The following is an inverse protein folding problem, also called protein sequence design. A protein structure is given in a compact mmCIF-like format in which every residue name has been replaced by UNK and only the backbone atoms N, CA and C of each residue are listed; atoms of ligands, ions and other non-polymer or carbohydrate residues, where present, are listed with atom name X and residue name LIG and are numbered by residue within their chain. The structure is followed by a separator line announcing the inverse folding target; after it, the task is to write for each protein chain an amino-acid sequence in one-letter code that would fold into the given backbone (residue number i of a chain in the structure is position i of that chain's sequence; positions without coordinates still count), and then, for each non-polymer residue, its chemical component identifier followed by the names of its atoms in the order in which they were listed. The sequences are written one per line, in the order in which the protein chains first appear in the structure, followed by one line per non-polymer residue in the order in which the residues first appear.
data_IF_390610491449
#
_entry.id   IF_390610491449
#
_cell.length_a   1.000
_cell.length_b   1.000
_cell.length_c   1.000
_cell.angle_alpha   90.00
_cell.angle_beta   90.00
_cell.angle_gamma   90.00
#
_symmetry.space_group_name_H-M   'P 1'
#
loop_
_entity.id
_entity.type
_entity.pdbx_description
1 polymer ?
#
# COMPACT_ATOMS: atom_id res chain seq x y z
N UNK A 1 10.51 29.05 -23.17
CA UNK A 1 10.69 28.22 -22.66
C UNK A 1 9.73 28.18 -21.50
N UNK A 2 10.40 29.70 -20.61
CA UNK A 2 9.71 30.66 -19.15
C UNK A 2 8.06 30.39 -19.11
N UNK A 3 7.25 30.21 -19.97
CA UNK A 3 5.71 30.40 -20.38
C UNK A 3 4.89 28.83 -19.75
N UNK A 4 5.62 28.03 -20.36
CA UNK A 4 4.82 26.66 -19.90
C UNK A 4 5.38 26.38 -18.84
N UNK A 5 6.34 26.09 -17.78
CA UNK A 5 6.62 26.35 -17.05
C UNK A 5 5.49 27.14 -15.81
N UNK A 6 5.15 28.05 -16.02
CA UNK A 6 4.15 28.72 -15.19
C UNK A 6 2.68 28.12 -15.21
N UNK A 7 2.06 27.44 -16.73
CA UNK A 7 0.93 26.92 -16.60
C UNK A 7 1.28 25.48 -15.39
N UNK A 8 2.32 24.52 -15.93
CA UNK A 8 1.95 23.82 -14.91
C UNK A 8 2.20 23.61 -13.52
N UNK A 9 2.84 25.16 -13.20
CA UNK A 9 2.79 25.36 -11.53
C UNK A 9 1.32 25.74 -11.10
N UNK A 10 0.80 26.48 -12.23
CA UNK A 10 -1.24 26.48 -12.01
C UNK A 10 -2.33 25.38 -11.63
N UNK A 11 -1.40 24.66 -12.51
CA UNK A 11 -2.35 22.80 -12.57
C UNK A 11 -1.78 22.16 -11.19
N UNK A 12 -1.19 22.51 -10.12
CA UNK A 12 -0.51 21.78 -9.16
C UNK A 12 -0.89 22.65 -7.89
N UNK A 13 -1.70 23.33 -7.95
CA UNK A 13 -2.20 24.22 -6.36
C UNK A 13 -3.60 23.51 -5.91
N UNK A 14 -3.53 22.44 -5.16
CA UNK A 14 -4.50 22.23 -4.22
C UNK A 14 -5.47 23.27 -3.78
N UNK A 15 -6.83 22.78 -5.12
CA UNK A 15 -7.72 23.56 -4.75
C UNK A 15 -8.26 22.83 -3.19
N UNK A 16 -7.67 23.43 -2.12
CA UNK A 16 -8.70 22.77 -1.10
C UNK A 16 -9.54 24.00 -0.23
N UNK A 17 -10.83 23.42 -1.29
CA UNK A 17 -12.01 24.47 -0.86
C UNK A 17 -12.42 23.89 0.57
N UNK A 18 -11.89 24.37 1.65
CA UNK A 18 -12.61 23.48 2.89
C UNK A 18 -14.13 23.93 3.00
N UNK A 19 -14.95 23.54 2.55
CA UNK A 19 -16.53 24.16 2.53
C UNK A 19 -16.74 23.52 4.03
N UNK A 20 -17.06 24.74 5.04
CA UNK A 20 -17.92 23.69 6.30
C UNK A 20 -18.50 23.48 6.24
N UNK A 21 -18.98 21.99 5.99
CA UNK A 21 -20.98 21.27 5.69
C UNK A 21 -21.23 21.12 7.32
N UNK A 22 -20.75 21.43 8.24
CA UNK A 22 -21.55 21.93 9.56
C UNK A 22 -21.30 23.14 10.16
N UNK A 23 -22.73 23.57 11.06
CA UNK A 23 -22.91 24.93 10.93
C UNK A 23 -23.90 24.99 12.26
N UNK A 24 -24.15 26.37 12.89
CA UNK A 24 -25.21 26.38 13.55
C UNK A 24 -24.29 25.38 15.26
N UNK A 25 -23.30 25.51 15.83
CA UNK A 25 -23.08 24.61 16.61
C UNK A 25 -23.35 25.00 17.87
N UNK A 26 -24.65 24.30 18.86
CA UNK A 26 -24.57 24.93 20.15
C UNK A 26 -24.30 23.35 21.48
N UNK A 27 -24.24 23.79 22.48
CA UNK A 27 -23.96 22.96 23.27
C UNK A 27 -24.45 23.23 24.57
N UNK A 28 -24.97 22.16 25.32
CA UNK A 28 -26.11 22.20 26.52
C UNK A 28 -25.64 20.99 27.35
N UNK A 29 -25.79 21.33 28.72
CA UNK A 29 -25.18 20.12 29.30
C UNK A 29 -26.60 19.60 29.80
N UNK A 30 -26.97 18.20 29.60
CA UNK A 30 -27.59 17.62 30.54
C UNK A 30 -27.07 16.62 31.70
N UNK A 31 -27.54 16.40 32.92
CA UNK A 31 -26.59 16.03 34.22
C UNK A 31 -25.39 15.96 33.78
N UNK A 32 -24.31 14.85 32.90
CA UNK A 32 -23.48 14.86 33.60
C UNK A 32 -23.26 14.26 31.58
N UNK A 33 -23.66 14.69 31.34
CA UNK A 33 -23.62 14.34 29.61
C UNK A 33 -23.64 15.85 28.87
N UNK A 34 -22.84 15.73 27.74
CA UNK A 34 -22.97 17.14 27.05
C UNK A 34 -23.71 16.79 26.06
N UNK A 35 -24.16 17.93 25.32
CA UNK A 35 -25.20 17.82 24.49
C UNK A 35 -24.52 18.46 23.36
N UNK A 36 -23.93 18.33 22.25
CA UNK A 36 -23.57 19.24 21.11
C UNK A 36 -24.76 19.01 19.82
N UNK A 37 -25.33 19.91 19.14
CA UNK A 37 -26.02 20.14 18.40
C UNK A 37 -25.73 20.91 17.25
N UNK A 38 -25.88 20.33 16.05
CA UNK A 38 -25.47 21.28 14.45
C UNK A 38 -26.57 21.39 13.32
N UNK A 39 -26.50 21.73 12.50
CA UNK A 39 -26.65 21.63 11.35
C UNK A 39 -25.60 21.11 10.46
N UNK A 40 -26.10 20.27 9.36
CA UNK A 40 -25.19 19.14 8.56
C UNK A 40 -25.91 20.04 6.94
N UNK A 41 -25.12 20.40 5.86
CA UNK A 41 -25.72 20.32 4.49
C UNK A 41 -25.50 19.69 3.81
N UNK A 42 -24.40 18.17 4.01
CA UNK A 42 -23.98 17.40 3.33
C UNK A 42 -23.82 16.05 4.07
N UNK A 43 -24.30 14.79 3.29
CA UNK A 43 -23.78 13.58 4.01
C UNK A 43 -22.20 14.03 4.41
N UNK A 44 -21.80 13.68 5.32
CA UNK A 44 -20.60 13.54 6.00
C UNK A 44 -20.03 12.95 6.80
N UNK A 45 -18.30 12.46 7.19
CA UNK A 45 -17.92 12.28 8.30
C UNK A 45 -17.93 13.24 8.96
N UNK A 46 -18.66 13.00 10.87
CA UNK A 46 -18.56 14.00 11.47
C UNK A 46 -17.72 13.09 12.60
N UNK A 47 -16.78 14.26 13.27
CA UNK A 47 -15.80 14.49 14.41
C UNK A 47 -16.27 15.30 15.51
N UNK A 48 -16.01 15.13 16.50
CA UNK A 48 -16.24 16.17 17.68
C UNK A 48 -15.06 15.97 18.26
N UNK A 49 -14.16 17.65 18.79
CA UNK A 49 -13.51 17.71 19.20
C UNK A 49 -13.53 18.77 20.07
N UNK A 50 -12.72 18.52 21.42
CA UNK A 50 -12.93 19.52 22.58
C UNK A 50 -11.45 20.02 22.91
N UNK A 51 -11.50 21.58 22.86
CA UNK A 51 -10.62 22.51 23.50
C UNK A 51 -10.84 22.73 25.41
N UNK A 52 -10.12 22.07 25.91
CA UNK A 52 -10.19 22.71 27.51
C UNK A 52 -9.01 24.02 27.86
N UNK A 53 -9.53 24.75 29.43
CA UNK A 53 -8.95 25.62 29.40
C UNK A 53 -8.14 26.96 28.48
N UNK A 54 -7.52 27.54 28.41
CA UNK A 54 -6.58 27.99 27.79
C UNK A 54 -5.82 27.54 26.03
N UNK A 55 -6.09 26.07 26.17
CA UNK A 55 -5.75 25.42 25.44
C UNK A 55 -5.88 25.77 23.54
N UNK A 56 -5.12 25.55 23.10
CA UNK A 56 -5.05 25.94 21.43
C UNK A 56 -5.63 24.77 20.91
N UNK A 57 -4.92 23.43 21.23
CA UNK A 57 -5.41 22.29 21.03
C UNK A 57 -6.80 21.65 21.21
N UNK A 58 -7.02 21.48 19.70
CA UNK A 58 -8.43 20.31 20.13
C UNK A 58 -7.83 18.87 19.89
N UNK A 59 -8.65 18.18 20.69
CA UNK A 59 -8.54 17.03 21.18
C UNK A 59 -9.87 16.00 20.85
N UNK A 60 -9.68 15.02 19.88
CA UNK A 60 -10.55 14.19 19.40
C UNK A 60 -11.51 13.26 20.48
N UNK A 61 -12.74 13.77 20.49
CA UNK A 61 -13.46 13.13 21.75
C UNK A 61 -14.06 11.70 20.65
N UNK A 62 -13.73 10.43 22.07
CA UNK A 62 -14.26 8.95 21.28
C UNK A 62 -15.10 8.43 22.63
N UNK A 63 -15.71 8.74 23.54
CA UNK A 63 -16.95 8.65 24.39
C UNK A 63 -17.97 9.32 23.67
N UNK A 64 -18.77 9.21 22.53
CA UNK A 64 -19.38 9.81 21.70
C UNK A 64 -20.67 9.51 20.88
N UNK A 65 -21.68 9.61 21.11
CA UNK A 65 -22.84 8.81 20.63
C UNK A 65 -23.66 9.64 19.47
N UNK A 66 -24.68 9.06 18.45
CA UNK A 66 -25.55 10.04 18.21
C UNK A 66 -24.96 10.18 16.82
N UNK A 67 -25.36 11.15 15.96
CA UNK A 67 -25.14 11.96 14.45
C UNK A 67 -23.35 12.26 14.41
N UNK A 68 -22.56 11.39 14.68
CA UNK A 68 -21.06 11.39 14.79
C UNK A 68 -20.50 10.24 13.91
N UNK A 69 -19.38 10.19 13.82
CA UNK A 69 -18.52 9.65 12.74
C UNK A 69 -18.93 9.06 11.00
N UNK A 70 -19.63 7.97 10.97
CA UNK A 70 -19.12 7.59 9.27
C UNK A 70 -20.69 8.01 8.57
N UNK A 71 -20.54 8.58 7.56
CA UNK A 71 -22.13 8.53 6.75
C UNK A 71 -23.30 8.86 7.70
N UNK A 72 -22.69 10.51 8.31
CA UNK A 72 -24.31 11.37 9.13
C UNK A 72 -24.91 12.26 8.46
N UNK A 73 -26.51 11.64 7.87
CA UNK A 73 -26.86 11.88 6.58
C UNK A 73 -27.14 13.97 7.24
N UNK A 74 -27.84 14.59 6.33
CA UNK A 74 -27.89 15.42 6.32
C UNK A 74 -29.63 15.88 6.79
N UNK A 75 -29.30 17.25 7.80
CA UNK A 75 -30.25 17.50 8.53
C UNK A 75 -30.32 18.61 9.64
N UNK A 76 -30.76 19.09 10.18
CA UNK A 76 -30.62 20.31 11.32
C UNK A 76 -31.05 20.13 12.88
N UNK A 77 -30.55 20.75 13.40
CA UNK A 77 -30.15 20.11 15.00
C UNK A 77 -29.95 18.77 15.17
N UNK A 78 -29.04 18.23 14.17
CA UNK A 78 -27.89 16.76 14.42
C UNK A 78 -27.38 16.98 16.15
N UNK A 79 -27.32 15.87 16.88
CA UNK A 79 -27.31 15.93 17.98
C UNK A 79 -26.17 15.02 18.27
N UNK A 80 -25.15 15.20 18.96
CA UNK A 80 -24.13 14.69 19.47
C UNK A 80 -23.74 14.32 20.89
N UNK A 81 -24.07 13.02 21.67
CA UNK A 81 -24.10 13.06 22.98
C UNK A 81 -22.35 12.81 23.63
N UNK A 82 -21.69 13.34 23.98
CA UNK A 82 -20.24 13.20 24.80
C UNK A 82 -20.38 13.04 26.39
N UNK A 83 -20.27 11.75 26.77
CA UNK A 83 -19.59 11.61 27.97
C UNK A 83 -18.33 11.70 28.35
N UNK A 84 -18.44 12.89 28.85
CA UNK A 84 -16.81 13.25 29.13
C UNK A 84 -16.24 12.47 30.63
N UNK A 85 -16.91 11.77 31.64
CA UNK A 85 -17.04 10.93 32.58
C UNK A 85 -16.30 9.14 31.92
N UNK A 86 -16.86 8.82 31.31
CA UNK A 86 -16.48 7.52 30.88
C UNK A 86 -15.36 7.72 29.82
N UNK A 87 -14.77 9.10 29.31
CA UNK A 87 -13.61 9.45 28.73
C UNK A 87 -12.16 9.73 29.74
N UNK A 88 -12.42 10.57 31.03
CA UNK A 88 -11.91 11.04 31.85
C UNK A 88 -12.62 10.67 33.49
N UNK A 89 -12.49 9.74 34.08
CA UNK A 89 -13.54 10.07 35.10
C UNK A 89 -13.26 11.12 36.28
N UNK A 90 -11.78 12.03 36.25
CA UNK A 90 -11.26 13.13 36.95
C UNK A 90 -11.88 14.39 36.07
N UNK A 91 -12.73 14.34 35.00
CA UNK A 91 -12.84 15.77 33.98
C UNK A 91 -13.43 16.79 34.59
N UNK A 92 -12.45 18.02 34.76
CA UNK A 92 -12.90 19.19 35.35
C UNK A 92 -12.41 20.22 34.54
N UNK A 93 -13.01 21.30 33.85
CA UNK A 93 -12.45 22.48 33.05
C UNK A 93 -13.48 23.43 33.10
N UNK A 94 -12.94 24.69 33.46
CA UNK A 94 -13.69 25.65 33.37
C UNK A 94 -13.77 26.31 32.13
N UNK A 95 -13.39 25.95 31.20
CA UNK A 95 -13.73 26.80 29.92
C UNK A 95 -13.70 25.45 28.54
N UNK A 96 -14.85 25.51 28.17
CA UNK A 96 -14.79 23.77 27.11
C UNK A 96 -15.28 24.54 25.93
N UNK A 97 -14.44 24.39 24.81
CA UNK A 97 -14.54 24.94 23.66
C UNK A 97 -15.05 23.75 22.86
N UNK A 98 -16.44 23.63 22.17
CA UNK A 98 -16.43 22.67 20.75
C UNK A 98 -16.01 22.72 19.89
N UNK A 99 -15.85 22.12 18.65
CA UNK A 99 -15.68 21.85 17.69
C UNK A 99 -16.21 20.87 16.88
N UNK A 100 -17.38 20.85 15.87
CA UNK A 100 -17.86 19.75 14.93
C UNK A 100 -17.00 19.71 13.82
N UNK A 101 -15.86 18.72 13.16
CA UNK A 101 -16.10 18.96 11.83
C UNK A 101 -15.69 17.62 11.10
N UNK A 102 -15.96 18.36 9.46
CA UNK A 102 -16.81 17.23 8.59
C UNK A 102 -15.72 16.89 7.76
N UNK A 103 -15.73 15.48 7.57
CA UNK A 103 -14.65 14.93 6.60
C UNK A 103 -14.65 14.46 5.63
N UNK A 104 -14.08 14.47 4.84
CA UNK A 104 -14.05 13.92 3.28
C UNK A 104 -13.44 12.23 4.20
N UNK A 105 -13.91 11.24 2.87
CA UNK A 105 -13.72 9.70 3.57
C UNK A 105 -12.03 9.89 3.75
N UNK A 106 -11.31 10.82 3.06
CA UNK A 106 -10.06 10.57 3.37
C UNK A 106 -9.40 11.45 4.18
N UNK A 107 -9.83 12.03 4.70
CA UNK A 107 -9.39 13.04 6.09
C UNK A 107 -9.72 11.76 7.42
N UNK A 108 -10.89 11.80 7.11
CA UNK A 108 -11.43 10.33 8.40
C UNK A 108 -10.58 9.42 9.04
N UNK A 109 -9.52 8.64 7.45
CA UNK A 109 -8.84 7.96 8.00
C UNK A 109 -7.79 8.37 8.37
N UNK A 110 -7.30 9.95 8.05
CA UNK A 110 -5.99 10.19 8.36
C UNK A 110 -5.95 10.94 9.52
N UNK A 111 -7.20 10.89 10.39
CA UNK A 111 -6.79 11.49 11.59
C UNK A 111 -5.86 10.16 12.35
N UNK A 112 -5.11 10.65 13.44
CA UNK A 112 -4.79 10.24 14.59
C UNK A 112 -5.84 9.42 15.63
N UNK A 113 -6.35 8.47 15.68
CA UNK A 113 -7.18 8.20 16.79
C UNK A 113 -6.48 8.37 18.09
N UNK A 114 -7.33 8.98 18.60
CA UNK A 114 -6.93 9.27 19.80
C UNK A 114 -6.55 7.78 21.25
N UNK A 115 -5.59 8.63 21.92
CA UNK A 115 -5.40 6.85 22.92
C UNK A 115 -6.30 7.27 23.75
N UNK A 116 -7.50 6.89 23.49
CA UNK A 116 -8.58 6.48 24.43
C UNK A 116 -8.15 4.96 24.84
N UNK A 117 -8.50 4.03 25.91
CA UNK A 117 -8.05 2.96 26.47
C UNK A 117 -8.41 1.64 25.48
N UNK A 118 -7.22 1.29 24.88
CA UNK A 118 -7.18 -0.01 24.36
C UNK A 118 -8.56 -1.02 24.58
N UNK A 119 -9.52 -0.93 24.12
CA UNK A 119 -10.55 -2.42 24.29
C UNK A 119 -9.79 -3.42 23.59
N UNK A 120 -9.55 -4.12 24.71
CA UNK A 120 -9.38 -5.49 24.27
C UNK A 120 -10.29 -6.35 23.59
N UNK A 121 -10.22 -6.02 21.98
CA UNK A 121 -11.61 -6.25 21.13
C UNK A 121 -10.94 -5.04 19.75
N UNK A 122 -9.73 -4.81 20.10
CA UNK A 122 -9.37 -4.23 18.36
C UNK A 122 -9.99 -4.19 17.36
N UNK A 123 -10.34 -3.84 16.65
CA UNK A 123 -10.32 -4.22 14.81
C UNK A 123 -8.54 -4.60 14.93
N UNK A 124 -8.33 -5.92 14.52
CA UNK A 124 -7.18 -5.62 14.14
C UNK A 124 -6.90 -4.83 12.87
N UNK A 125 -5.43 -4.23 12.90
CA UNK A 125 -4.96 -3.31 12.27
C UNK A 125 -4.49 -4.29 11.05
N UNK A 126 -5.36 -4.62 10.11
CA UNK A 126 -4.47 -5.70 9.08
C UNK A 126 -4.83 -4.40 7.92
N UNK A 127 -3.87 -4.30 7.65
CA UNK A 127 -3.79 -3.87 6.14
C UNK A 127 -3.18 -4.84 5.05
N UNK A 128 -4.12 -4.79 3.75
CA UNK A 128 -3.82 -5.36 2.51
C UNK A 128 -3.28 -4.29 1.38
N UNK A 129 -2.35 -4.74 0.41
CA UNK A 129 -1.35 -4.19 -0.10
C UNK A 129 -1.62 -5.16 -2.03
N UNK A 130 -1.85 -4.53 -2.76
CA UNK A 130 -1.34 -4.99 -4.27
C UNK A 130 -0.82 -3.92 -4.79
N UNK A 131 0.49 -4.61 -5.84
CA UNK A 131 1.32 -3.71 -6.40
C UNK A 131 1.40 -4.85 -7.50
N UNK A 132 1.48 -4.06 -8.85
CA UNK A 132 1.95 -3.92 -10.42
C UNK A 132 3.21 -3.96 -10.01
N UNK A 133 3.84 -4.71 -10.50
CA UNK A 133 5.51 -4.54 -10.58
C UNK A 133 6.08 -5.26 -12.24
N UNK A 134 7.28 -4.49 -12.26
CA UNK A 134 8.10 -4.46 -13.66
C UNK A 134 9.51 -4.88 -12.71
N UNK A 135 10.34 -5.99 -13.85
CA UNK A 135 11.48 -6.75 -13.39
C UNK A 135 12.38 -5.97 -14.32
N UNK A 136 13.37 -5.95 -14.76
CA UNK A 136 14.54 -6.06 -15.70
C UNK A 136 15.25 -7.52 -15.49
N UNK A 137 15.63 -8.03 -16.24
CA UNK A 137 16.63 -8.94 -16.59
C UNK A 137 18.28 -9.11 -16.61
N UNK A 138 18.56 -9.65 -16.61
CA UNK A 138 19.92 -9.44 -17.57
C UNK A 138 19.87 -9.25 -18.61
N UNK A 139 19.01 -10.08 -19.20
CA UNK A 139 18.89 -10.18 -20.70
C UNK A 139 18.37 -8.94 -21.13
N UNK A 140 18.01 -8.09 -20.66
CA UNK A 140 17.57 -6.69 -21.10
C UNK A 140 15.81 -7.10 -21.00
N UNK A 141 15.74 -8.57 -20.98
CA UNK A 141 13.63 -8.32 -21.04
C UNK A 141 13.18 -7.75 -20.12
N UNK A 142 12.31 -7.10 -20.29
CA UNK A 142 11.07 -6.84 -19.10
C UNK A 142 10.57 -8.14 -18.81
N UNK A 143 10.55 -7.81 -17.55
CA UNK A 143 9.08 -8.84 -16.63
C UNK A 143 8.14 -7.93 -16.42
N UNK A 144 6.33 -8.42 -16.12
CA UNK A 144 5.91 -8.36 -15.31
C UNK A 144 5.30 -8.88 -14.23
N UNK A 145 4.64 -8.40 -13.43
CA UNK A 145 4.47 -9.01 -12.20
C UNK A 145 3.44 -8.70 -11.10
N UNK A 146 2.85 -9.42 -10.42
CA UNK A 146 2.18 -9.30 -9.52
C UNK A 146 2.49 -9.42 -8.29
N UNK A 147 2.34 -8.35 -6.66
CA UNK A 147 2.63 -8.72 -5.64
C UNK A 147 1.61 -8.62 -4.81
N UNK A 148 0.88 -9.50 -3.96
CA UNK A 148 -0.20 -9.25 -3.19
C UNK A 148 0.29 -9.61 -1.83
N UNK A 149 -0.26 -9.06 -0.40
CA UNK A 149 0.22 -9.21 1.33
C UNK A 149 -0.76 -8.46 1.94
N UNK A 150 -0.06 -8.97 3.01
CA UNK A 150 -1.26 -8.25 3.88
C UNK A 150 -0.30 -8.52 5.01
N UNK A 151 0.17 -6.77 6.50
CA UNK A 151 0.22 -6.82 7.48
C UNK A 151 -0.63 -7.16 8.60
N UNK A 152 0.21 -7.25 9.62
CA UNK A 152 -1.18 -7.47 10.91
C UNK A 152 -0.05 -6.60 12.15
N UNK A 153 0.04 -5.75 12.48
CA UNK A 153 0.92 -5.01 13.56
C UNK A 153 2.10 -5.07 13.27
N UNK A 154 2.73 -4.68 12.42
CA UNK A 154 3.69 -4.64 11.49
C UNK A 154 4.17 -6.01 11.10
N UNK A 155 3.62 -6.85 11.23
CA UNK A 155 4.48 -8.61 10.87
C UNK A 155 3.66 -8.48 9.47
N UNK A 156 3.56 -9.23 8.72
CA UNK A 156 3.02 -9.76 7.26
C UNK A 156 3.60 -10.66 6.51
N UNK A 157 2.46 -11.44 5.53
CA UNK A 157 3.31 -11.99 4.40
C UNK A 157 2.86 -11.42 3.48
N UNK A 158 3.54 -11.78 1.93
CA UNK A 158 3.16 -12.16 0.93
C UNK A 158 3.38 -12.72 -0.08
N UNK A 159 2.65 -13.01 -1.37
CA UNK A 159 2.94 -13.60 -2.79
C UNK A 159 3.38 -12.77 -3.62
N UNK A 160 4.40 -12.64 -4.66
CA UNK A 160 4.72 -12.19 -5.77
C UNK A 160 5.03 -13.12 -7.05
N UNK A 161 4.64 -13.22 -8.16
CA UNK A 161 5.09 -13.87 -9.35
C UNK A 161 5.20 -12.65 -10.41
N UNK A 162 6.25 -12.74 -11.35
CA UNK A 162 6.44 -12.61 -12.33
C UNK A 162 7.03 -13.26 -13.71
N UNK A 163 7.07 -12.67 -14.68
CA UNK A 163 6.93 -13.30 -16.07
C UNK A 163 7.56 -12.45 -17.39
N UNK A 164 7.86 -12.42 -18.11
CA UNK A 164 8.25 -11.83 -19.43
C UNK A 164 7.02 -12.12 -20.34
N UNK A 165 6.19 -13.00 -20.20
CA UNK A 165 5.13 -13.30 -20.88
C UNK A 165 5.49 -14.37 -22.28
N UNK A 166 6.74 -14.96 -22.15
CA UNK A 166 7.53 -15.54 -23.06
C UNK A 166 7.12 -16.96 -22.67
N UNK A 167 6.80 -17.87 -23.40
CA UNK A 167 6.74 -19.29 -23.27
C UNK A 167 6.74 -20.30 -24.72
N UNK A 168 8.27 -19.90 -25.18
CA UNK A 168 8.57 -20.37 -26.30
C UNK A 168 8.73 -21.94 -25.60
N UNK A 169 9.03 -22.56 -26.68
CA UNK A 169 9.51 -23.76 -26.67
C UNK A 169 10.75 -24.65 -27.66
N UNK A 170 11.12 -25.27 -27.52
CA UNK A 170 12.38 -25.96 -28.46
C UNK A 170 11.31 -26.62 -29.81
N UNK A 171 11.89 -26.72 -30.62
CA UNK A 171 11.46 -27.54 -31.89
C UNK A 171 11.38 -29.10 -31.19
N UNK A 172 10.47 -29.68 -31.36
CA UNK A 172 10.42 -31.38 -31.50
C UNK A 172 11.76 -31.60 -30.38
N UNK A 173 11.51 -30.63 -28.76
CA UNK A 173 11.79 -30.87 -28.13
C UNK A 173 13.43 -30.73 -27.60
N UNK A 174 13.85 -30.64 -29.03
CA UNK A 174 15.47 -30.43 -29.35
C UNK A 174 16.25 -29.60 -28.44
N UNK A 175 17.52 -30.41 -27.97
CA UNK A 175 18.57 -29.49 -26.83
C UNK A 175 19.59 -29.22 -27.25
N UNK A 176 20.18 -28.75 -26.68
CA UNK A 176 22.04 -28.73 -26.92
C UNK A 176 22.95 -28.19 -25.65
N UNK A 177 23.75 -28.88 -25.73
CA UNK A 177 24.97 -28.26 -24.60
C UNK A 177 25.67 -27.50 -24.53
N UNK A 178 26.89 -27.32 -23.60
CA UNK A 178 27.78 -25.91 -24.32
C UNK A 178 28.35 -25.57 -25.37
N UNK A 179 28.19 -24.51 -25.94
CA UNK A 179 29.13 -24.36 -27.45
C UNK A 179 27.82 -24.71 -28.55
N UNK A 180 26.87 -25.06 -27.90
CA UNK A 180 25.68 -25.83 -28.93
C UNK A 180 25.80 -26.74 -29.79
N UNK A 181 26.43 -27.75 -29.08
CA UNK A 181 26.20 -29.29 -29.56
C UNK A 181 25.51 -30.22 -29.38
N UNK A 182 24.94 -30.67 -30.34
CA UNK A 182 24.03 -31.65 -30.61
C UNK A 182 24.51 -33.28 -30.85
N UNK A 183 24.22 -34.22 -30.23
CA UNK A 183 25.14 -35.41 -30.59
C UNK A 183 26.32 -35.40 -31.12
N UNK A 184 27.27 -34.63 -30.49
CA UNK A 184 28.63 -34.40 -30.94
C UNK A 184 28.71 -33.43 -32.05
N UNK A 185 27.89 -32.81 -32.84
CA UNK A 185 27.86 -32.00 -33.87
C UNK A 185 27.44 -30.43 -33.39
N UNK A 186 28.06 -29.48 -34.22
CA UNK A 186 27.64 -28.30 -33.93
C UNK A 186 26.60 -27.65 -35.13
N UNK A 187 25.40 -27.57 -35.18
CA UNK A 187 24.63 -27.05 -36.48
C UNK A 187 25.15 -25.44 -36.55
N UNK A 188 24.49 -25.19 -37.60
CA UNK A 188 24.82 -23.54 -37.94
C UNK A 188 23.65 -22.64 -37.24
N UNK A 189 23.82 -21.53 -36.11
CA UNK A 189 23.04 -20.45 -35.98
C UNK A 189 22.82 -19.46 -36.25
N UNK A 190 21.59 -19.31 -36.39
CA UNK A 190 21.42 -17.45 -36.94
C UNK A 190 21.73 -16.39 -36.32
N UNK A 191 22.02 -16.48 -34.73
CA UNK A 191 22.71 -15.61 -33.79
C UNK A 191 21.43 -15.04 -33.14
N UNK A 192 20.13 -16.02 -33.39
CA UNK A 192 18.85 -15.44 -32.73
C UNK A 192 18.75 -15.97 -31.79
N UNK A 193 18.25 -15.12 -30.43
CA UNK A 193 17.83 -15.83 -29.15
C UNK A 193 16.68 -15.62 -28.50
N UNK A 194 15.63 -16.31 -27.83
CA UNK A 194 14.48 -16.54 -27.09
C UNK A 194 15.03 -16.62 -25.51
N UNK A 195 14.49 -15.37 -24.63
CA UNK A 195 14.59 -16.42 -23.38
C UNK A 195 13.40 -16.28 -22.68
N UNK A 196 12.98 -16.50 -22.08
CA UNK A 196 11.67 -16.80 -21.04
C UNK A 196 11.68 -17.22 -19.72
N UNK A 197 11.09 -16.56 -18.85
CA UNK A 197 11.20 -16.38 -17.56
C UNK A 197 10.38 -16.67 -17.06
N UNK A 198 9.87 -16.88 -15.74
CA UNK A 198 9.30 -17.14 -14.23
C UNK A 198 9.87 -16.90 -13.17
N UNK A 199 9.23 -16.25 -12.16
CA UNK A 199 9.42 -16.74 -10.71
C UNK A 199 8.32 -16.48 -10.14
N UNK A 200 7.89 -17.16 -8.49
CA UNK A 200 7.23 -17.01 -8.06
C UNK A 200 7.66 -17.58 -6.43
N UNK A 201 7.70 -16.47 -6.10
CA UNK A 201 8.22 -15.99 -4.25
C UNK A 201 7.00 -16.16 -3.34
N UNK A 202 6.74 -16.55 -2.12
CA UNK A 202 6.38 -15.68 -0.66
C UNK A 202 7.21 -15.69 0.38
N UNK A 203 6.98 -14.68 1.40
CA UNK A 203 7.68 -14.37 2.05
C UNK A 203 7.17 -13.27 3.03
N UNK A 204 7.87 -12.91 4.58
CA UNK A 204 7.32 -11.93 5.20
C UNK A 204 7.88 -10.88 4.54
N UNK A 205 6.83 -9.62 5.33
CA UNK A 205 7.03 -8.12 5.35
C UNK A 205 6.88 -7.68 6.79
N UNK A 206 7.76 -6.53 7.10
CA UNK A 206 7.96 -5.95 8.02
C UNK A 206 7.88 -4.44 8.50
N UNK A 207 6.63 -4.53 8.61
CA UNK A 207 6.92 -2.36 8.60
C UNK A 207 7.19 -2.02 9.28
N UNK A 208 8.68 -1.07 9.79
CA UNK A 208 9.15 -0.52 10.46
C UNK A 208 8.78 0.47 10.96
N UNK A 209 7.96 1.32 11.03
CA UNK A 209 6.70 2.45 11.34
C UNK A 209 5.81 1.60 12.59
N UNK A 210 5.31 0.37 12.66
CA UNK A 210 4.43 0.29 13.73
C UNK A 210 5.60 -0.76 14.57
N UNK A 211 6.76 -1.45 14.41
CA UNK A 211 7.63 -2.63 14.76
C UNK A 211 8.24 -1.25 15.98
N UNK A 212 8.31 -0.04 15.38
CA UNK A 212 9.27 0.85 16.21
C UNK A 212 7.91 1.42 17.31
N UNK A 213 6.84 1.56 17.11
CA UNK A 213 6.11 2.11 17.93
C UNK A 213 5.77 3.42 17.27
N UNK A 214 6.11 3.98 16.37
CA UNK A 214 6.01 5.43 15.46
C UNK A 214 4.34 5.79 15.03
N UNK A 215 3.80 6.73 15.82
CA UNK A 215 2.66 7.12 15.35
C UNK A 215 2.69 7.33 13.71
N UNK A 216 1.36 6.85 13.19
CA UNK A 216 1.20 6.67 11.90
C UNK A 216 0.34 8.03 11.96
N UNK A 217 0.69 8.95 10.88
CA UNK A 217 -0.17 9.91 10.45
C UNK A 217 -1.12 9.66 9.74
N UNK A 218 -1.37 8.43 8.44
CA UNK A 218 -2.11 7.80 8.83
C UNK A 218 -1.98 6.17 8.25
N UNK A 219 -2.98 5.65 8.82
CA UNK A 219 -2.91 3.97 9.21
C UNK A 219 -1.90 3.05 7.42
N UNK A 220 -2.35 4.01 6.23
CA UNK A 220 -1.99 3.69 5.16
C UNK A 220 -0.53 4.09 5.07
N UNK A 221 0.47 4.92 6.04
CA UNK A 221 1.46 5.51 5.71
C UNK A 221 2.39 4.10 6.18
N UNK A 222 3.25 3.46 5.43
CA UNK A 222 3.80 1.96 6.08
C UNK A 222 5.42 2.42 4.96
N UNK A 223 6.41 1.70 5.75
CA UNK A 223 7.38 1.27 5.35
C UNK A 223 8.47 0.41 6.18
N UNK A 224 8.79 0.08 5.10
CA UNK A 224 9.01 -2.12 5.22
C UNK A 224 10.10 -2.57 4.35
N UNK A 225 10.36 -3.24 4.87
CA UNK A 225 11.52 -4.53 4.34
C UNK A 225 10.60 -5.34 4.22
N UNK A 226 10.83 -6.55 2.99
CA UNK A 226 9.90 -7.81 2.81
C UNK A 226 11.17 -8.53 2.13
N UNK A 227 11.17 -9.73 2.12
CA UNK A 227 12.15 -11.42 2.02
C UNK A 227 11.34 -12.23 2.14
N UNK A 228 11.84 -12.98 0.77
CA UNK A 228 11.17 -14.54 0.77
C UNK A 228 12.12 -15.44 -0.37
N UNK A 229 11.14 -16.62 -0.56
CA UNK A 229 11.54 -17.23 -1.33
C UNK A 229 10.75 -18.37 -1.86
N UNK A 230 11.25 -19.06 -2.83
CA UNK A 230 10.15 -19.59 -3.89
C UNK A 230 10.42 -20.74 -4.96
N UNK A 231 10.09 -20.26 -6.26
CA UNK A 231 10.56 -20.98 -7.56
C UNK A 231 10.52 -19.91 -8.68
N UNK A 232 11.50 -20.75 -9.25
CA UNK A 232 12.19 -19.84 -10.50
C UNK A 232 12.79 -20.81 -11.83
N UNK A 233 12.06 -20.50 -13.10
CA UNK A 233 12.50 -20.76 -13.79
C UNK A 233 13.64 -20.11 -14.94
N UNK A 234 13.81 -20.45 -15.81
CA UNK A 234 14.68 -19.62 -17.10
C UNK A 234 14.82 -20.83 -17.87
N UNK A 235 14.46 -20.46 -19.09
CA UNK A 235 14.29 -20.87 -20.40
C UNK A 235 15.11 -20.23 -21.99
N UNK A 236 16.29 -20.71 -22.12
CA UNK A 236 17.03 -19.97 -22.97
C UNK A 236 16.82 -20.96 -24.56
N UNK A 237 16.68 -20.39 -25.28
CA UNK A 237 16.15 -21.02 -27.10
C UNK A 237 17.30 -20.42 -27.95
N UNK A 238 18.19 -21.05 -28.58
CA UNK A 238 18.81 -20.48 -29.66
C UNK A 238 18.26 -21.13 -31.07
N UNK A 239 18.51 -20.43 -32.14
CA UNK A 239 17.54 -20.53 -33.50
C UNK A 239 19.12 -21.12 -34.07
N UNK A 240 18.30 -22.28 -35.02
CA UNK A 240 19.44 -22.70 -36.10
C UNK A 240 19.23 -22.27 -37.57
N UNK A 241 20.00 -21.75 -38.10
CA UNK A 241 19.65 -21.41 -40.04
C UNK A 241 18.27 -21.77 -40.65
N UNK A 242 17.82 -23.31 -40.10
CA UNK A 242 16.87 -23.53 -40.94
C UNK A 242 15.72 -23.37 -40.03
N UNK A 243 15.84 -22.32 -38.64
CA UNK A 243 14.14 -21.83 -38.27
C UNK A 243 13.63 -22.68 -37.27
N UNK A 244 14.63 -23.90 -37.06
CA UNK A 244 14.38 -24.61 -35.62
C UNK A 244 15.25 -23.51 -34.58
N UNK A 245 14.16 -24.06 -33.37
CA UNK A 245 14.42 -23.74 -31.86
C UNK A 245 15.02 -24.40 -30.76
N UNK A 246 15.99 -24.70 -30.50
CA UNK A 246 16.68 -25.43 -29.76
C UNK A 246 17.02 -24.95 -28.33
N UNK A 247 16.70 -25.45 -27.45
CA UNK A 247 16.71 -25.23 -26.00
C UNK A 247 18.45 -25.83 -25.55
N UNK A 248 19.09 -24.04 -25.15
CA UNK A 248 20.52 -24.04 -24.88
C UNK A 248 20.23 -24.68 -23.63
N UNK A 249 21.12 -25.97 -22.92
CA UNK A 249 20.77 -26.54 -21.62
C UNK A 249 21.80 -25.50 -20.42
N UNK A 250 23.31 -25.09 -20.82
CA UNK A 250 23.55 -24.26 -20.02
C UNK A 250 23.00 -23.14 -19.76
N UNK A 251 22.04 -22.78 -20.28
CA UNK A 251 21.32 -20.97 -20.19
C UNK A 251 20.13 -21.66 -19.54
N UNK A 252 19.27 -22.93 -19.86
CA UNK A 252 18.09 -23.15 -19.16
C UNK A 252 18.22 -23.84 -17.78
N UNK A 253 17.48 -23.24 -16.79
CA UNK A 253 17.67 -23.66 -15.52
C UNK A 253 16.39 -23.79 -14.92
N UNK A 254 15.92 -24.55 -13.30
CA UNK A 254 14.96 -24.24 -13.07
C UNK A 254 15.56 -24.49 -11.12
N UNK A 255 14.67 -23.65 -10.49
CA UNK A 255 15.38 -23.73 -8.53
C UNK A 255 15.01 -23.10 -7.93
N UNK A 256 15.88 -22.83 -6.70
CA UNK A 256 14.81 -21.69 -5.99
C UNK A 256 15.42 -20.29 -6.15
N UNK A 257 14.23 -19.43 -6.02
CA UNK A 257 14.08 -17.45 -6.35
C UNK A 257 14.07 -17.71 -4.55
N UNK A 258 14.82 -16.60 -4.47
CA UNK A 258 15.09 -15.27 -3.43
C UNK A 258 14.79 -13.67 -4.03
N UNK A 259 13.96 -13.36 -3.33
CA UNK A 259 13.53 -11.88 -3.29
C UNK A 259 13.64 -11.49 -2.17
N UNK A 260 14.14 -9.95 -2.17
CA UNK A 260 13.62 -9.00 -1.11
C UNK A 260 13.77 -7.21 -1.60
N UNK A 261 13.81 -6.12 -0.46
CA UNK A 261 13.87 -4.91 -1.19
C UNK A 261 12.74 -4.10 -0.02
N UNK A 262 12.42 -2.86 -0.27
CA UNK A 262 11.77 -2.02 0.56
C UNK A 262 10.21 -2.15 0.06
N UNK A 263 9.14 -1.56 0.87
CA UNK A 263 7.62 -1.29 0.20
C UNK A 263 7.58 0.03 1.29
N UNK A 264 6.87 0.57 0.79
CA UNK A 264 6.28 1.87 1.73
C UNK A 264 4.95 2.39 1.14
N UNK A 265 4.09 3.06 1.96
CA UNK A 265 2.44 3.45 1.39
C UNK A 265 2.92 4.69 1.59
N UNK A 266 1.95 5.73 1.02
CA UNK A 266 1.76 7.23 1.76
C UNK A 266 -0.08 7.05 1.04
N UNK A 267 -0.49 7.75 2.07
CA UNK A 267 -2.03 7.58 1.93
C UNK A 267 -2.91 6.37 1.15
N UNK A 268 -2.04 5.49 0.95
CA UNK A 268 -2.63 4.22 0.41
C UNK A 268 -1.83 3.84 -0.81
N UNK A 269 -1.09 4.79 -1.54
CA UNK A 269 -0.43 4.57 -2.53
C UNK A 269 0.68 4.57 -2.52
N UNK A 270 1.21 2.67 -2.89
CA UNK A 270 2.03 1.68 -2.47
C UNK A 270 3.23 1.50 -3.32
N UNK A 271 4.39 1.83 -3.40
CA UNK A 271 5.60 2.04 -3.74
C UNK A 271 6.65 0.41 -3.37
N UNK A 272 7.07 -0.32 -4.31
CA UNK A 272 7.79 -1.19 -3.81
C UNK A 272 9.11 -1.35 -5.14
N UNK A 273 10.06 -1.53 -4.02
CA UNK A 273 11.33 -1.60 -4.72
C UNK A 273 12.37 -2.83 -4.32
N UNK A 274 13.04 -3.83 -5.35
CA UNK A 274 13.69 -4.61 -4.91
C UNK A 274 14.50 -5.36 -5.89
N UNK A 275 15.42 -6.52 -5.55
CA UNK A 275 15.77 -7.41 -6.37
C UNK A 275 15.25 -8.90 -6.20
N UNK A 276 15.17 -10.00 -7.38
CA UNK A 276 15.14 -11.11 -7.30
C UNK A 276 16.03 -11.90 -7.69
N UNK A 277 16.31 -13.07 -7.24
CA UNK A 277 17.03 -14.39 -8.06
C UNK A 277 17.04 -15.29 -8.13
N UNK A 278 17.24 -15.92 -9.36
CA UNK A 278 16.91 -17.31 -9.42
C UNK A 278 18.40 -18.38 -9.14
N UNK A 279 18.23 -18.94 -8.10
CA UNK A 279 19.60 -19.66 -8.04
C UNK A 279 20.75 -19.19 -8.07
N UNK A 280 20.59 -18.17 -7.63
CA UNK A 280 22.26 -16.96 -7.41
C UNK A 280 22.96 -16.23 -8.37
N UNK A 281 22.12 -16.34 -10.20
CA UNK A 281 22.96 -16.60 -11.26
C UNK A 281 22.09 -15.66 -11.60
N UNK A 282 20.82 -15.30 -11.68
CA UNK A 282 19.91 -14.69 -12.86
C UNK A 282 19.78 -13.82 -11.49
N UNK A 283 20.63 -12.48 -11.84
CA UNK A 283 19.47 -11.43 -10.72
C UNK A 283 18.66 -10.52 -11.39
N UNK A 284 17.38 -10.28 -11.07
CA UNK A 284 16.86 -9.15 -11.64
C UNK A 284 16.37 -8.40 -11.10
N UNK A 285 16.62 -6.97 -11.30
CA UNK A 285 15.56 -5.10 -10.63
C UNK A 285 14.26 -5.16 -10.47
N UNK A 286 13.16 -5.23 -9.63
CA UNK A 286 12.01 -5.18 -9.77
C UNK A 286 11.76 -3.78 -9.20
N UNK A 287 10.60 -2.87 -9.68
CA UNK A 287 9.85 -2.19 -9.20
C UNK A 287 8.50 -2.56 -9.07
N UNK A 288 7.79 -1.74 -8.24
CA UNK A 288 5.89 -1.97 -8.15
C UNK A 288 5.21 -0.61 -8.02
N UNK A 289 4.32 -0.65 -8.38
CA UNK A 289 2.92 0.41 -7.89
C UNK A 289 1.85 -0.31 -7.25
N UNK A 290 0.84 0.25 -6.51
CA UNK A 290 -0.36 -0.28 -6.23
C UNK A 290 -0.76 0.67 -5.47
N UNK A 291 -1.69 -0.46 -4.53
CA UNK A 291 -2.26 0.47 -3.81
C UNK A 291 -2.78 -0.29 -2.30
N UNK A 292 -2.74 0.36 -1.12
CA UNK A 292 -2.91 -0.48 0.43
C UNK A 292 -4.13 -0.09 0.45
N UNK A 293 -4.95 -0.89 1.20
CA UNK A 293 -6.24 -0.27 1.92
C UNK A 293 -7.10 -1.69 2.56
#
# INVERSE_FOLDING_TARGET
MKQKILYLCLLLLPLTLWAENASNVRVRQRNKDIIVTYDLSKSSYVQLSVATDSSTTYNVLTAVEGAVGAHVRPGTNREIIWHPLEENENFIAHDVRFKVETLNSYAYYALPKSHGKQQLGGKTNMETFITLNAAITPDKDLCYGLTLGQTYSGIGWYINAHTNLKFDQATDGMKCEKGGVIDGEVPFYSGNKKVSVFAANAGVVVDIIDLVGASKRNRFNTFGIYAGGGYGWRRMLWETTDGKWIQYNPGTFSTVSLNGGIIGSVYGLTLKAGVNTIGFKYLEVEAGIGWMF
#
